data_IF_607065003991
#
_entry.id   IF_607065003991
#
_cell.length_a   1.000
_cell.length_b   1.000
_cell.length_c   1.000
_cell.angle_alpha   90.00
_cell.angle_beta   90.00
_cell.angle_gamma   90.00
#
_symmetry.space_group_name_H-M   'P 1'
#
loop_
_entity.id
_entity.type
_entity.pdbx_description
1 polymer ?
#
# COMPACT_ATOMS: atom_id res chain seq x y z
N UNK A 1 5.96 -29.53 40.49
CA UNK A 1 6.49 -30.02 39.21
C UNK A 1 5.23 -30.09 38.96
N UNK A 2 4.62 -29.53 37.51
CA UNK A 2 5.03 -28.44 37.10
C UNK A 2 4.45 -27.08 36.34
N UNK A 3 3.77 -26.19 36.72
CA UNK A 3 3.53 -24.87 36.07
C UNK A 3 3.75 -24.73 34.90
N UNK A 4 3.09 -24.95 33.95
CA UNK A 4 2.57 -23.32 32.93
C UNK A 4 1.82 -23.48 32.11
N UNK A 5 0.71 -22.43 31.19
CA UNK A 5 -0.12 -22.02 30.41
C UNK A 5 0.48 -21.58 29.41
N UNK A 6 -0.61 -21.69 28.40
CA UNK A 6 -0.45 -20.33 27.45
C UNK A 6 -0.71 -21.14 26.03
N UNK A 7 -1.96 -21.33 25.57
CA UNK A 7 -2.65 -21.60 24.30
C UNK A 7 -3.22 -20.21 23.70
N UNK A 8 -3.17 -18.71 24.34
CA UNK A 8 -3.40 -17.60 24.10
C UNK A 8 -2.62 -17.28 22.48
N UNK A 9 -2.68 -17.32 21.06
CA UNK A 9 -2.32 -16.63 20.18
C UNK A 9 -3.01 -17.32 18.87
N UNK A 10 -3.90 -17.42 18.66
CA UNK A 10 -4.25 -18.12 17.49
C UNK A 10 -5.70 -17.19 16.92
N UNK A 11 -6.61 -16.82 17.49
CA UNK A 11 -7.38 -15.96 16.74
C UNK A 11 -8.14 -14.72 16.63
N UNK A 12 -6.78 -13.91 15.85
CA UNK A 12 -7.17 -12.78 15.25
C UNK A 12 -7.13 -12.42 13.83
N UNK A 13 -7.64 -13.56 13.05
CA UNK A 13 -7.08 -13.67 11.79
C UNK A 13 -8.56 -14.35 11.36
N UNK A 14 -9.48 -14.31 12.17
CA UNK A 14 -10.85 -14.45 11.91
C UNK A 14 -12.35 -13.42 12.12
N UNK A 15 -12.56 -13.41 10.98
CA UNK A 15 -13.66 -11.99 10.37
C UNK A 15 -13.65 -11.19 9.53
N UNK A 16 -12.48 -11.33 8.51
CA UNK A 16 -12.90 -10.76 7.09
C UNK A 16 -13.72 -11.87 6.21
N UNK A 17 -14.76 -12.35 6.02
CA UNK A 17 -15.87 -13.31 5.35
C UNK A 17 -15.29 -12.93 3.88
N UNK A 18 -14.28 -13.35 3.48
CA UNK A 18 -14.07 -13.66 2.13
C UNK A 18 -14.97 -14.28 1.40
N UNK A 19 -16.22 -13.78 0.39
CA UNK A 19 -17.35 -15.09 -0.11
C UNK A 19 -16.60 -15.60 -0.56
N UNK A 20 -17.15 -17.18 -0.49
CA UNK A 20 -16.54 -18.30 -0.78
C UNK A 20 -16.80 -18.36 -2.36
N UNK A 21 -17.12 -17.54 -3.23
CA UNK A 21 -17.83 -17.57 -4.79
C UNK A 21 -17.88 -15.89 -4.91
N UNK A 22 -17.10 -15.53 -5.79
CA UNK A 22 -16.94 -14.48 -6.69
C UNK A 22 -18.48 -14.53 -7.57
N UNK A 23 -19.40 -15.15 -7.54
CA UNK A 23 -20.70 -15.33 -7.86
C UNK A 23 -21.17 -14.45 -7.35
N UNK A 24 -21.58 -14.63 -6.02
CA UNK A 24 -22.11 -13.55 -4.83
C UNK A 24 -21.84 -12.36 -5.08
N UNK A 25 -21.02 -11.74 -5.80
CA UNK A 25 -20.74 -10.61 -6.14
C UNK A 25 -21.86 -9.68 -7.47
N UNK A 26 -22.44 -10.81 -8.02
CA UNK A 26 -23.28 -10.44 -9.01
C UNK A 26 -24.64 -10.40 -8.58
N UNK A 27 -25.20 -8.92 -8.10
CA UNK A 27 -26.28 -8.91 -7.47
C UNK A 27 -26.49 -7.38 -7.02
N UNK A 28 -25.71 -6.96 -6.40
CA UNK A 28 -25.75 -5.72 -5.39
C UNK A 28 -25.29 -4.44 -6.35
N UNK A 29 -26.77 -3.51 -6.45
CA UNK A 29 -26.31 -2.27 -7.08
C UNK A 29 -26.73 -1.45 -6.16
N UNK A 30 -25.90 -0.04 -6.13
CA UNK A 30 -25.88 1.09 -5.55
C UNK A 30 -24.92 1.27 -4.54
N UNK A 31 -25.23 2.15 -3.45
CA UNK A 31 -24.33 2.89 -2.55
C UNK A 31 -23.85 1.77 -1.27
N UNK A 32 -24.46 0.46 -1.02
CA UNK A 32 -23.87 -0.55 -0.62
C UNK A 32 -22.80 -1.33 -0.85
N UNK A 33 -22.60 -0.87 -2.84
CA UNK A 33 -21.32 -1.73 -3.29
C UNK A 33 -20.80 -0.99 -2.92
N UNK A 34 -20.46 0.22 -3.17
CA UNK A 34 -19.34 1.89 -2.53
C UNK A 34 -18.70 1.27 -0.89
N UNK A 35 -19.91 1.10 -0.20
CA UNK A 35 -19.80 1.13 1.57
C UNK A 35 -18.88 -0.56 1.71
N UNK A 36 -19.78 -1.70 0.63
CA UNK A 36 -18.15 -2.96 1.05
C UNK A 36 -17.22 -2.63 0.41
N UNK A 37 -16.89 -1.81 -0.63
CA UNK A 37 -15.67 -1.85 -1.55
C UNK A 37 -14.90 -0.96 -0.47
N UNK A 38 -15.48 -0.16 0.09
CA UNK A 38 -14.84 0.86 1.20
C UNK A 38 -13.71 -0.01 2.45
N UNK A 39 -14.83 -1.02 2.58
CA UNK A 39 -14.30 -2.02 3.86
C UNK A 39 -13.31 -2.51 3.05
N UNK A 40 -13.39 -3.68 2.33
CA UNK A 40 -11.96 -3.85 1.62
C UNK A 40 -10.88 -3.38 1.36
N UNK A 41 -11.36 -1.80 0.88
CA UNK A 41 -9.80 -0.88 0.85
C UNK A 41 -9.94 -0.51 2.20
N UNK A 42 -10.21 -0.66 2.99
CA UNK A 42 -9.59 -0.06 4.37
C UNK A 42 -8.98 -1.19 5.08
N UNK A 43 -9.37 -2.46 4.69
CA UNK A 43 -9.04 -3.85 5.29
C UNK A 43 -7.82 -3.98 4.47
N UNK A 44 -7.05 -3.61 3.08
CA UNK A 44 -5.81 -3.36 2.42
C UNK A 44 -5.21 -2.63 2.68
N UNK A 45 -5.38 -1.13 3.49
CA UNK A 45 -4.79 -0.74 3.66
C UNK A 45 -3.85 -0.57 5.40
N UNK A 46 -5.12 -1.35 5.92
CA UNK A 46 -4.92 -1.47 7.19
C UNK A 46 -3.49 -3.07 7.18
N UNK A 47 -3.75 -4.10 6.61
CA UNK A 47 -2.32 -5.26 5.86
C UNK A 47 -1.89 -4.21 5.62
N UNK A 48 -1.27 -3.66 4.57
CA UNK A 48 0.09 -3.16 3.96
C UNK A 48 0.44 -2.61 5.39
N UNK A 49 -0.06 -1.81 6.01
CA UNK A 49 0.66 -0.86 7.07
C UNK A 49 0.83 -2.06 8.41
N UNK A 50 0.75 -3.04 8.79
CA UNK A 50 1.09 -3.65 9.66
C UNK A 50 1.71 -4.65 9.06
N UNK A 51 1.66 -5.17 8.06
CA UNK A 51 2.88 -6.06 6.91
C UNK A 51 4.18 -5.71 6.52
N UNK A 52 3.80 -4.09 6.19
CA UNK A 52 4.87 -3.80 5.16
C UNK A 52 5.79 -2.49 6.12
N UNK A 53 7.06 -2.64 6.47
CA UNK A 53 7.98 -1.46 6.83
C UNK A 53 7.80 -0.18 5.74
N UNK A 54 8.31 -0.21 4.68
CA UNK A 54 8.19 0.25 3.63
C UNK A 54 7.09 1.17 3.71
N UNK A 55 5.87 0.87 3.77
CA UNK A 55 4.47 1.52 3.36
C UNK A 55 4.42 2.19 4.55
N UNK A 56 4.50 1.96 5.70
CA UNK A 56 4.66 2.98 7.60
C UNK A 56 6.18 3.78 6.62
N UNK A 57 7.05 3.82 6.43
CA UNK A 57 8.14 4.45 6.01
C UNK A 57 7.55 5.88 5.07
N UNK A 58 6.94 5.70 3.83
CA UNK A 58 6.18 5.95 2.77
C UNK A 58 4.80 6.79 3.60
N UNK A 59 4.24 6.51 4.79
CA UNK A 59 3.19 6.97 5.12
C UNK A 59 3.63 8.23 6.11
N UNK A 60 4.90 7.99 6.54
CA UNK A 60 5.09 9.10 7.56
C UNK A 60 6.13 9.94 6.68
N UNK A 61 6.51 9.80 5.30
CA UNK A 61 6.90 10.64 3.92
C UNK A 61 5.52 11.40 3.89
N UNK A 62 4.67 10.97 3.90
CA UNK A 62 3.46 11.35 3.57
C UNK A 62 3.36 12.82 4.37
N UNK A 63 3.23 12.02 5.72
CA UNK A 63 2.50 12.71 6.57
C UNK A 63 3.52 14.02 6.88
N UNK A 64 4.87 14.11 6.24
CA UNK A 64 5.82 15.16 6.45
C UNK A 64 5.67 16.07 5.35
N UNK A 65 5.78 15.75 4.19
CA UNK A 65 6.15 16.10 2.98
C UNK A 65 4.18 16.73 2.33
N UNK A 66 3.46 16.63 2.50
CA UNK A 66 2.14 17.16 2.10
C UNK A 66 1.85 18.46 3.11
N UNK A 67 2.05 18.23 4.38
CA UNK A 67 1.86 19.44 5.21
C UNK A 67 3.02 20.35 4.62
N UNK A 68 4.08 19.99 4.60
CA UNK A 68 5.73 21.15 3.98
C UNK A 68 5.19 21.48 2.85
N UNK A 69 4.72 20.77 1.62
CA UNK A 69 4.45 21.64 0.28
C UNK A 69 3.24 22.87 0.08
N UNK A 70 2.35 22.89 1.88
CA UNK A 70 1.72 23.96 2.07
C UNK A 70 2.18 25.00 2.69
N UNK A 71 3.11 24.98 3.61
CA UNK A 71 4.10 25.86 3.90
C UNK A 71 5.00 26.66 2.90
N UNK A 72 5.46 26.13 1.21
CA UNK A 72 5.60 26.60 0.53
C UNK A 72 5.22 27.48 -0.62
N UNK A 73 5.70 28.74 -0.48
CA UNK A 73 5.26 30.07 -1.73
C UNK A 73 5.47 29.68 -2.88
N UNK A 74 4.51 28.43 -3.69
CA UNK A 74 4.63 27.70 -4.91
C UNK A 74 3.13 28.01 -5.11
N UNK A 75 2.71 27.89 -6.45
CA UNK A 75 1.99 28.21 -7.08
C UNK A 75 0.61 26.73 -6.89
N UNK A 76 -0.40 26.75 -6.97
CA UNK A 76 -1.42 26.19 -6.89
C UNK A 76 -1.45 24.59 -7.59
N UNK A 77 -0.90 24.59 -8.87
CA UNK A 77 -0.33 23.63 -9.91
C UNK A 77 0.67 22.76 -9.17
N UNK A 78 1.75 23.51 -9.28
CA UNK A 78 3.08 23.20 -8.71
C UNK A 78 3.02 22.61 -6.89
N UNK A 79 2.00 22.82 -5.96
CA UNK A 79 1.71 22.44 -4.80
C UNK A 79 0.67 21.06 -5.13
N UNK A 80 -0.12 21.06 -5.96
CA UNK A 80 -1.13 19.84 -6.38
C UNK A 80 -0.34 18.68 -6.82
N UNK A 81 1.05 19.01 -7.55
CA UNK A 81 1.94 18.06 -8.02
C UNK A 81 3.17 17.80 -7.06
N UNK A 82 3.19 18.46 -5.94
CA UNK A 82 4.41 18.21 -4.84
C UNK A 82 3.64 16.98 -4.63
N UNK A 83 2.45 17.45 -4.06
CA UNK A 83 1.69 16.72 -3.09
C UNK A 83 1.08 14.96 -4.04
N UNK A 84 0.76 14.97 -5.36
CA UNK A 84 0.28 13.97 -5.96
C UNK A 84 1.56 13.08 -6.07
N UNK A 85 2.78 13.73 -6.32
CA UNK A 85 4.07 12.66 -6.66
C UNK A 85 4.10 11.75 -4.82
N UNK A 86 3.91 12.35 -4.23
CA UNK A 86 4.40 11.50 -2.83
C UNK A 86 3.32 10.78 -2.08
N UNK A 87 1.65 11.34 -2.80
CA UNK A 87 0.82 10.09 -2.23
C UNK A 87 1.07 9.16 -3.47
N UNK A 88 1.24 9.02 -4.71
CA UNK A 88 1.83 8.37 -5.60
C UNK A 88 2.83 7.03 -4.73
N UNK A 89 3.73 7.47 -4.33
CA UNK A 89 4.46 6.33 -3.69
C UNK A 89 3.98 5.35 -2.87
N UNK A 90 2.74 6.07 -2.23
CA UNK A 90 1.92 4.99 -1.70
C UNK A 90 1.49 3.91 -2.38
N UNK A 91 0.28 4.77 -3.63
CA UNK A 91 -0.02 3.93 -4.39
C UNK A 91 1.07 2.93 -5.08
N UNK A 92 2.12 3.06 -5.32
CA UNK A 92 3.43 2.02 -5.85
C UNK A 92 3.63 1.03 -5.00
N UNK A 93 3.48 1.13 -3.65
CA UNK A 93 4.21 0.18 -2.75
C UNK A 93 3.15 -0.22 -2.26
N UNK A 94 1.78 0.22 -2.40
CA UNK A 94 0.74 -1.10 -2.60
C UNK A 94 0.57 -2.31 -3.34
N UNK A 95 0.75 -1.44 -4.59
CA UNK A 95 0.91 -2.54 -5.79
C UNK A 95 2.12 -3.08 -6.05
N UNK A 96 2.75 -2.89 -5.31
CA UNK A 96 4.47 -3.74 -4.86
C UNK A 96 4.26 -4.75 -4.12
N UNK A 97 3.84 -4.41 -3.00
CA UNK A 97 3.24 -5.58 -1.85
C UNK A 97 1.84 -6.14 -2.62
N UNK A 98 0.98 -6.04 -3.23
CA UNK A 98 0.06 -6.77 -3.87
C UNK A 98 0.51 -7.82 -4.65
N UNK A 99 1.27 -7.22 -5.51
CA UNK A 99 2.44 -8.15 -6.80
C UNK A 99 3.07 -9.23 -5.62
N UNK A 100 4.18 -8.84 -4.78
CA UNK A 100 4.83 -9.96 -3.92
C UNK A 100 3.62 -10.95 -3.05
N UNK A 101 2.40 -10.36 -2.71
CA UNK A 101 1.66 -11.34 -2.22
C UNK A 101 1.03 -12.14 -3.02
N UNK A 102 0.88 -11.78 -4.30
CA UNK A 102 0.39 -12.78 -4.87
C UNK A 102 1.32 -14.01 -5.49
N UNK A 103 3.00 -13.24 -5.96
CA UNK A 103 3.72 -14.46 -6.35
C UNK A 103 4.44 -15.38 -5.31
N UNK A 104 4.40 -14.96 -3.87
CA UNK A 104 4.81 -15.51 -2.60
C UNK A 104 3.09 -16.94 -2.68
N UNK A 105 2.44 -16.47 -2.85
CA UNK A 105 1.15 -17.24 -2.92
C UNK A 105 1.35 -18.69 -4.00
N UNK A 106 1.99 -18.07 -5.26
CA UNK A 106 1.67 -18.94 -6.49
C UNK A 106 3.19 -19.94 -6.81
N UNK A 107 3.98 -19.25 -6.04
CA UNK A 107 5.83 -19.55 -6.16
C UNK A 107 6.06 -20.54 -4.96
N UNK A 108 5.96 -21.71 -5.08
CA UNK A 108 6.22 -22.22 -3.95
C UNK A 108 7.84 -23.08 -3.91
N UNK A 109 8.64 -22.65 -5.46
CA UNK A 109 10.16 -22.51 -5.62
C UNK A 109 10.55 -21.77 -6.55
N UNK A 110 11.96 -21.48 -6.18
CA UNK A 110 12.55 -20.20 -6.81
C UNK A 110 12.13 -20.19 -8.59
N UNK A 111 11.18 -19.83 -8.80
CA UNK A 111 11.00 -19.49 -10.05
C UNK A 111 11.97 -18.03 -11.06
N UNK A 112 12.30 -18.20 -11.78
CA UNK A 112 13.18 -16.70 -12.23
C UNK A 112 12.02 -15.77 -13.03
N UNK A 113 10.93 -16.22 -13.52
CA UNK A 113 10.01 -15.22 -13.68
C UNK A 113 9.37 -14.84 -12.38
N UNK A 114 9.16 -15.34 -11.21
CA UNK A 114 8.74 -15.10 -10.17
C UNK A 114 9.68 -13.86 -9.05
N UNK A 115 11.15 -14.25 -9.36
CA UNK A 115 11.96 -13.12 -9.60
C UNK A 115 11.76 -11.72 -9.83
N UNK A 116 11.95 -12.01 -11.29
CA UNK A 116 11.40 -11.45 -11.81
C UNK A 116 10.30 -10.20 -11.68
N UNK A 117 9.42 -10.33 -11.39
CA UNK A 117 8.26 -9.62 -11.28
C UNK A 117 8.02 -8.91 -9.67
N UNK A 118 8.85 -9.86 -8.94
CA UNK A 118 9.30 -8.87 -7.51
C UNK A 118 10.13 -8.15 -8.05
N UNK A 119 11.52 -8.24 -8.85
CA UNK A 119 12.81 -7.16 -8.87
C UNK A 119 11.88 -5.77 -9.71
N UNK A 120 10.64 -6.24 -10.41
CA UNK A 120 10.41 -4.91 -11.38
C UNK A 120 9.25 -4.42 -10.33
N UNK A 121 8.71 -4.96 -9.61
CA UNK A 121 7.68 -4.17 -8.61
C UNK A 121 8.56 -3.14 -7.27
N UNK A 122 9.77 -4.13 -6.55
CA UNK A 122 10.75 -3.03 -6.25
C UNK A 122 11.40 -1.77 -7.07
N UNK A 123 11.73 -2.27 -8.53
CA UNK A 123 12.03 -1.42 -9.48
C UNK A 123 11.44 0.29 -9.46
N UNK A 124 9.89 -0.32 -9.68
CA UNK A 124 8.92 0.52 -10.07
C UNK A 124 8.93 1.33 -8.53
N UNK A 125 8.98 1.10 -7.46
CA UNK A 125 8.66 1.60 -6.44
C UNK A 125 9.87 2.85 -5.60
N UNK A 126 11.26 2.36 -6.34
CA UNK A 126 12.52 2.87 -6.30
C UNK A 126 12.30 4.25 -7.67
N UNK A 127 11.75 4.36 -8.83
CA UNK A 127 11.32 4.88 -9.53
C UNK A 127 10.44 6.09 -8.77
N UNK A 128 9.52 5.89 -8.04
CA UNK A 128 8.61 6.31 -7.44
C UNK A 128 9.38 7.41 -6.62
N UNK A 129 9.89 6.76 -5.80
CA UNK A 129 10.87 7.52 -4.79
C UNK A 129 12.04 8.42 -5.76
N UNK A 130 12.51 8.10 -6.92
CA UNK A 130 13.19 9.26 -7.15
C UNK A 130 12.30 10.84 -7.95
N UNK A 131 11.29 9.92 -8.36
CA UNK A 131 9.98 10.89 -8.47
C UNK A 131 9.85 11.97 -7.83
N UNK A 132 9.62 11.31 -6.77
CA UNK A 132 9.08 12.21 -5.14
C UNK A 132 10.55 13.20 -5.39
N UNK A 133 11.78 12.90 -5.06
CA UNK A 133 13.18 13.92 -4.78
C UNK A 133 13.50 14.73 -6.23
N UNK A 134 13.05 14.08 -7.64
CA UNK A 134 13.14 14.77 -8.59
C UNK A 134 12.19 15.91 -8.82
N UNK A 135 10.87 16.18 -8.98
CA UNK A 135 9.76 17.22 -8.34
C UNK A 135 9.96 17.87 -7.23
N UNK A 136 10.44 17.57 -6.20
CA UNK A 136 10.67 18.53 -4.83
C UNK A 136 12.22 19.21 -5.53
N UNK A 137 12.96 18.49 -5.77
CA UNK A 137 13.80 19.10 -6.18
C UNK A 137 14.03 20.37 -7.47
N UNK A 138 13.17 19.84 -8.32
CA UNK A 138 12.80 21.25 -9.79
C UNK A 138 11.92 22.27 -8.79
N UNK A 139 10.98 21.87 -8.70
CA UNK A 139 9.67 23.40 -7.71
C UNK A 139 10.71 23.88 -6.78
N UNK A 140 11.53 23.36 -5.85
CA UNK A 140 12.39 24.14 -4.88
C UNK A 140 13.46 24.65 -5.09
N UNK A 141 13.96 24.52 -5.72
CA UNK A 141 15.66 24.49 -6.11
C UNK A 141 15.89 25.29 -7.36
N UNK A 142 15.97 26.79 -7.25
CA UNK A 142 16.10 27.97 -8.66
C UNK A 142 17.13 27.34 -9.64
#
# INVERSE_FOLDING_TARGET
>A
MSSEPTCAATDAVASVDVPADGAALKGRSGLARIWYASGYSAAGLKAAYRGEAAFRQLVLLNLLLIPLAFLFDVSRVERAVLIAVVFLGLIVELLNSAIEATVDRISFELHPLAKQAKDMGSAAQLLALCLIGLVWAVILIP
#
